data_IF_074435610798
#
_entry.id   IF_074435610798
#
_cell.length_a   1.000
_cell.length_b   1.000
_cell.length_c   1.000
_cell.angle_alpha   90.00
_cell.angle_beta   90.00
_cell.angle_gamma   90.00
#
_symmetry.space_group_name_H-M   'P 1'
#
loop_
_entity.id
_entity.type
_entity.pdbx_description
1 polymer ?
#
# COMPACT_ATOMS: atom_id res chain seq x y z
N UNK A 1 5.72 -11.48 -28.84
CA UNK A 1 5.31 -10.35 -27.78
C UNK A 1 5.27 -10.89 -26.68
N UNK A 2 5.59 -10.86 -25.59
CA UNK A 2 5.26 -10.73 -24.49
C UNK A 2 3.92 -10.28 -24.31
N UNK A 3 2.86 -10.80 -23.62
CA UNK A 3 1.75 -10.31 -22.87
C UNK A 3 1.52 -9.02 -21.95
N UNK A 4 1.64 -7.78 -22.15
CA UNK A 4 1.62 -6.99 -21.00
C UNK A 4 1.08 -7.54 -19.80
N UNK A 5 1.77 -7.20 -18.84
CA UNK A 5 1.29 -7.94 -17.25
C UNK A 5 0.01 -6.99 -16.87
N UNK A 6 -1.04 -7.79 -16.38
CA UNK A 6 -2.84 -7.17 -15.86
C UNK A 6 -2.20 -5.92 -14.95
N UNK A 7 -1.05 -5.90 -14.34
CA UNK A 7 -0.54 -4.72 -13.71
C UNK A 7 -0.21 -3.68 -14.06
N UNK A 8 0.63 -3.90 -15.79
CA UNK A 8 1.11 -2.65 -16.50
C UNK A 8 -0.09 -2.39 -17.30
N UNK A 9 -0.96 -3.18 -17.53
CA UNK A 9 -2.59 -2.65 -17.68
C UNK A 9 -3.29 -1.52 -16.91
N UNK A 10 -3.58 -1.83 -15.74
CA UNK A 10 -3.97 -0.94 -14.51
C UNK A 10 -3.12 0.27 -14.38
N UNK A 11 -1.58 0.56 -14.66
CA UNK A 11 -0.78 1.90 -14.79
C UNK A 11 -1.25 2.07 -15.73
N UNK A 12 -0.96 1.35 -17.14
CA UNK A 12 -1.59 2.63 -18.49
C UNK A 12 -3.09 2.93 -18.04
N UNK A 13 -4.07 2.12 -17.67
CA UNK A 13 -5.42 2.66 -17.37
C UNK A 13 -5.08 4.11 -16.39
N UNK A 14 -4.70 4.02 -15.57
CA UNK A 14 -4.43 5.10 -14.63
C UNK A 14 -3.37 6.29 -14.82
N UNK A 15 -2.40 6.08 -16.41
CA UNK A 15 -1.96 7.14 -16.92
C UNK A 15 -2.48 7.81 -18.04
N UNK A 16 -3.71 7.02 -18.41
CA UNK A 16 -4.63 7.37 -19.15
C UNK A 16 -5.65 8.71 -18.59
N UNK A 17 -6.37 7.74 -17.49
CA UNK A 17 -7.36 8.51 -16.66
C UNK A 17 -6.73 9.94 -16.34
N UNK A 18 -5.52 10.26 -16.05
CA UNK A 18 -4.78 11.52 -15.46
C UNK A 18 -4.15 11.90 -16.35
N UNK A 19 -4.19 11.50 -18.03
CA UNK A 19 -3.58 12.20 -19.05
C UNK A 19 -4.17 13.77 -19.16
N UNK A 20 -3.29 15.13 -19.11
CA UNK A 20 -3.63 16.30 -18.75
C UNK A 20 -4.36 16.79 -19.89
N UNK A 21 -4.11 15.81 -21.23
CA UNK A 21 -4.80 16.51 -22.78
C UNK A 21 -6.05 15.86 -22.51
N UNK A 22 -6.22 14.66 -22.59
CA UNK A 22 -7.45 14.01 -23.29
C UNK A 22 -7.85 12.62 -21.78
N UNK A 23 -7.46 13.41 -20.41
CA UNK A 23 -7.94 12.30 -19.33
C UNK A 23 -9.47 12.80 -18.70
N UNK A 24 -9.67 11.65 -17.57
CA UNK A 24 -10.74 12.53 -17.21
C UNK A 24 -10.78 13.71 -16.05
N UNK A 25 -11.43 14.74 -16.60
CA UNK A 25 -11.06 15.97 -15.50
C UNK A 25 -11.21 15.41 -14.06
N UNK A 26 -12.35 15.01 -13.29
CA UNK A 26 -12.57 14.50 -12.06
C UNK A 26 -11.04 14.00 -11.73
N UNK A 27 -10.49 13.17 -12.28
CA UNK A 27 -9.17 12.41 -12.24
C UNK A 27 -8.28 13.26 -11.76
N UNK A 28 -8.09 14.01 -13.32
CA UNK A 28 -7.07 15.01 -13.27
C UNK A 28 -6.88 16.23 -11.66
N UNK A 29 -8.25 16.49 -11.41
CA UNK A 29 -8.17 17.44 -10.57
C UNK A 29 -7.38 17.11 -9.06
N UNK A 30 -7.55 15.74 -9.01
CA UNK A 30 -7.52 15.03 -7.57
C UNK A 30 -5.72 15.31 -7.51
N UNK A 31 -5.46 15.31 -6.22
CA UNK A 31 -4.29 15.59 -5.36
C UNK A 31 -4.74 14.46 -4.11
N UNK A 32 -3.03 14.33 -3.81
CA UNK A 32 -3.07 13.52 -2.41
C UNK A 32 -4.05 13.24 -1.17
N UNK A 33 -4.42 14.96 -1.34
CA UNK A 33 -4.92 15.08 0.19
C UNK A 33 -6.83 14.92 -0.29
N UNK A 34 -7.46 14.90 -1.65
CA UNK A 34 -8.35 14.25 -1.69
C UNK A 34 -8.44 12.63 -2.26
N UNK A 35 -7.73 12.03 -2.21
CA UNK A 35 -7.47 11.06 -2.76
C UNK A 35 -7.77 9.96 -1.31
N UNK A 36 -6.74 10.60 -0.45
CA UNK A 36 -6.66 10.00 1.28
C UNK A 36 -8.25 9.33 1.92
N UNK A 37 -9.26 10.01 1.97
CA UNK A 37 -10.15 9.52 2.26
C UNK A 37 -10.68 8.25 2.04
N UNK A 38 -10.82 7.99 0.26
CA UNK A 38 -10.97 6.88 -0.18
C UNK A 38 -10.19 5.73 -0.16
N UNK A 39 -8.80 6.28 -0.21
CA UNK A 39 -8.07 5.03 0.21
C UNK A 39 -8.80 4.46 1.58
N UNK A 40 -8.86 5.09 2.42
CA UNK A 40 -9.45 4.86 3.96
C UNK A 40 -10.70 4.16 3.75
N UNK A 41 -11.78 4.43 2.94
CA UNK A 41 -13.29 3.83 2.85
C UNK A 41 -12.88 2.79 2.49
N UNK A 42 -11.90 2.41 1.21
CA UNK A 42 -11.81 1.16 0.16
C UNK A 42 -11.17 -0.36 1.74
N UNK A 43 -10.74 0.65 2.60
CA UNK A 43 -9.60 -0.58 3.35
C UNK A 43 -11.50 -0.35 4.73
N UNK A 44 -12.01 0.14 4.90
CA UNK A 44 -12.99 -0.79 5.56
C UNK A 44 -13.98 -1.45 4.76
N UNK A 45 -14.49 -1.20 3.74
CA UNK A 45 -15.18 -2.37 2.43
C UNK A 45 -14.09 -3.84 2.54
N UNK A 46 -12.83 -3.59 2.26
CA UNK A 46 -12.25 -4.60 2.27
C UNK A 46 -12.64 -5.84 4.02
N UNK A 47 -12.51 -4.87 4.91
CA UNK A 47 -12.92 -5.25 6.27
C UNK A 47 -13.70 -5.59 6.45
N UNK A 48 -15.17 -5.52 5.48
CA UNK A 48 -16.47 -5.52 5.76
C UNK A 48 -16.63 -6.98 5.10
N UNK A 49 -16.61 -6.80 3.59
CA UNK A 49 -16.21 -7.96 2.64
C UNK A 49 -16.18 -9.33 3.52
N UNK A 50 -14.96 -9.06 4.17
CA UNK A 50 -14.19 -10.10 5.00
C UNK A 50 -15.16 -10.68 5.78
N UNK A 51 -15.66 -9.93 6.98
CA UNK A 51 -16.56 -9.87 7.82
C UNK A 51 -17.85 -10.80 7.85
N UNK A 52 -18.84 -10.48 6.01
CA UNK A 52 -19.46 -11.03 5.44
C UNK A 52 -18.79 -12.41 4.82
N UNK A 53 -18.30 -12.58 4.84
CA UNK A 53 -17.25 -13.60 4.09
C UNK A 53 -18.39 -13.73 2.53
N UNK A 54 -17.60 -13.01 1.68
CA UNK A 54 -17.77 -12.26 0.74
C UNK A 54 -16.64 -12.57 0.30
N UNK A 55 -16.58 -13.85 -0.82
CA UNK A 55 -15.17 -13.47 -1.67
C UNK A 55 -15.14 -13.05 -3.03
N UNK A 56 -16.38 -12.54 -3.67
CA UNK A 56 -16.32 -11.93 -4.67
C UNK A 56 -16.51 -10.83 -4.29
N UNK A 57 -16.93 -9.95 -3.45
CA UNK A 57 -16.59 -8.77 -2.60
C UNK A 57 -15.90 -8.04 -2.49
N UNK A 58 -14.69 -9.27 -1.50
CA UNK A 58 -13.63 -9.01 -1.17
C UNK A 58 -12.71 -8.85 -2.56
N UNK A 59 -12.90 -9.92 -3.55
CA UNK A 59 -12.10 -9.60 -4.64
C UNK A 59 -12.23 -8.34 -5.30
N UNK A 60 -13.58 -8.13 -5.58
CA UNK A 60 -13.61 -6.52 -6.02
C UNK A 60 -12.74 -5.28 -5.28
N UNK A 61 -13.06 -5.22 -3.97
CA UNK A 61 -12.33 -4.43 -2.98
C UNK A 61 -11.39 -4.36 -2.68
N UNK A 62 -10.78 -5.23 -2.65
CA UNK A 62 -9.35 -5.42 -3.26
C UNK A 62 -8.70 -4.88 -4.29
N UNK A 63 -9.42 -4.99 -5.17
CA UNK A 63 -8.98 -4.50 -6.80
C UNK A 63 -9.03 -2.45 -6.49
N UNK A 64 -10.16 -1.89 -6.12
CA UNK A 64 -10.15 -0.48 -5.38
C UNK A 64 -9.33 -0.48 -4.92
N UNK A 65 -8.86 -1.13 -3.44
CA UNK A 65 -8.06 -0.54 -2.70
C UNK A 65 -6.50 -0.44 -3.27
N UNK A 66 -6.35 -1.61 -4.19
CA UNK A 66 -5.05 -1.27 -4.72
C UNK A 66 -5.26 -0.19 -6.27
N UNK A 67 -6.25 -0.41 -6.58
CA UNK A 67 -6.44 1.26 -7.22
C UNK A 67 -6.57 2.46 -6.85
N UNK A 68 -6.42 2.85 -5.18
CA UNK A 68 -6.07 4.02 -4.59
C UNK A 68 -4.86 3.78 -4.66
N UNK A 69 -3.65 2.82 -4.75
CA UNK A 69 -2.45 2.66 -4.20
C UNK A 69 -2.04 3.36 -5.85
N UNK A 70 -2.43 2.82 -6.80
CA UNK A 70 -1.84 3.05 -7.81
C UNK A 70 -2.37 4.69 -8.69
N UNK A 71 -3.11 5.20 -7.53
CA UNK A 71 -3.02 6.72 -8.03
C UNK A 71 -2.40 7.69 -7.59
N UNK A 72 -2.24 7.19 -6.05
CA UNK A 72 -1.50 8.03 -5.40
C UNK A 72 0.13 7.74 -5.91
N UNK A 73 0.78 6.87 -6.73
CA UNK A 73 1.72 6.32 -7.50
C UNK A 73 2.16 7.14 -8.62
N UNK A 74 1.08 7.46 -9.10
CA UNK A 74 0.41 7.75 -10.32
C UNK A 74 1.12 9.65 -10.50
N UNK A 75 0.53 10.00 -9.28
CA UNK A 75 0.29 11.24 -8.80
C UNK A 75 2.11 11.46 -8.72
N UNK A 76 2.70 10.79 -7.88
CA UNK A 76 4.38 11.34 -7.03
C UNK A 76 4.74 11.00 -8.31
N UNK A 77 4.68 9.91 -9.03
CA UNK A 77 5.21 9.87 -10.86
C UNK A 77 5.57 11.20 -11.71
N UNK A 78 3.94 11.91 -11.52
CA UNK A 78 4.07 12.99 -11.82
C UNK A 78 4.83 14.33 -11.38
N UNK A 79 5.31 14.16 -10.38
CA UNK A 79 5.97 15.38 -9.62
C UNK A 79 7.47 14.72 -9.28
N UNK A 80 7.83 13.78 -10.19
CA UNK A 80 9.18 13.08 -10.54
C UNK A 80 9.42 12.84 -8.96
N UNK A 81 8.80 12.47 -7.81
CA UNK A 81 9.46 12.00 -6.68
C UNK A 81 9.32 10.49 -6.61
N UNK A 82 8.42 9.74 -7.29
CA UNK A 82 8.50 8.35 -7.12
C UNK A 82 7.88 7.46 -7.79
N UNK A 83 7.45 6.20 -8.42
CA UNK A 83 6.73 5.78 -9.13
C UNK A 83 5.99 4.53 -8.45
N UNK A 84 5.32 3.53 -9.13
CA UNK A 84 4.88 2.46 -8.28
C UNK A 84 5.87 0.79 -8.27
N UNK A 85 6.83 1.18 -9.16
CA UNK A 85 7.73 0.25 -9.14
C UNK A 85 8.51 0.64 -7.92
N UNK A 86 9.00 1.58 -7.57
CA UNK A 86 9.49 2.09 -5.73
C UNK A 86 8.70 1.52 -4.90
N UNK A 87 7.23 1.53 -4.90
CA UNK A 87 6.39 1.60 -3.98
C UNK A 87 6.24 -0.37 -3.64
N UNK A 88 6.77 -0.80 -4.83
CA UNK A 88 6.51 -2.41 -4.44
C UNK A 88 8.00 -3.05 -4.47
N UNK A 89 9.03 -2.49 -4.95
CA UNK A 89 10.56 -2.75 -4.02
C UNK A 89 10.81 -1.98 -2.63
N UNK A 90 10.09 -0.95 -1.86
CA UNK A 90 9.99 -0.74 -1.07
C UNK A 90 9.05 -1.75 0.20
N UNK A 91 8.47 -1.95 -0.40
CA UNK A 91 7.35 -3.29 0.46
C UNK A 91 8.37 -4.85 0.06
N UNK A 92 8.71 -5.40 -1.23
CA UNK A 92 9.51 -6.08 -1.23
C UNK A 92 10.65 -6.55 -0.22
N UNK A 93 11.31 -5.27 -0.30
CA UNK A 93 12.77 -5.47 0.46
C UNK A 93 12.29 -5.22 1.84
N UNK A 94 11.25 -4.73 2.26
CA UNK A 94 10.73 -4.85 3.43
C UNK A 94 10.47 -5.97 4.65
N UNK A 95 10.16 -6.84 3.47
CA UNK A 95 9.10 -7.91 3.64
C UNK A 95 10.35 -9.34 3.90
N UNK A 96 11.49 -8.83 2.63
CA UNK A 96 12.55 -10.01 2.55
C UNK A 96 13.52 -9.97 3.87
N UNK A 97 13.45 -8.41 4.07
CA UNK A 97 14.81 -8.27 5.66
C UNK A 97 13.62 -8.35 6.67
N UNK A 98 12.22 -8.71 6.93
CA UNK A 98 11.68 -8.59 8.39
C UNK A 98 11.03 -10.15 8.06
N UNK A 99 11.43 -10.66 7.06
CA UNK A 99 11.01 -13.14 7.22
C UNK A 99 12.98 -13.46 6.73
N UNK A 100 13.77 -13.10 7.51
CA UNK A 100 14.52 -13.75 7.26
C UNK A 100 14.83 -15.32 7.67
N UNK A 101 13.82 -15.96 7.94
CA UNK A 101 13.77 -16.98 8.26
C UNK A 101 12.68 -17.77 7.18
N UNK A 102 12.49 -17.03 6.22
CA UNK A 102 11.31 -17.20 4.87
C UNK A 102 12.55 -17.53 4.13
N UNK A 103 13.26 -16.22 3.85
CA UNK A 103 14.07 -15.83 2.76
C UNK A 103 15.66 -15.82 3.06
N UNK A 104 15.94 -16.15 4.26
CA UNK A 104 17.54 -16.47 5.02
C UNK A 104 17.86 -17.61 5.24
N UNK A 105 18.18 -17.79 6.54
CA UNK A 105 18.97 -18.74 7.27
C UNK A 105 18.76 -18.94 8.94
N UNK A 106 18.15 -17.95 9.25
CA UNK A 106 17.59 -17.60 10.50
C UNK A 106 15.91 -18.95 10.59
N UNK A 107 16.36 -19.71 11.72
CA UNK A 107 15.06 -20.22 12.34
C UNK A 107 14.30 -19.60 13.16
N UNK A 108 13.14 -19.30 13.11
CA UNK A 108 12.24 -19.03 14.12
C UNK A 108 11.60 -19.68 14.46
N UNK A 109 10.95 -20.42 15.83
CA UNK A 109 10.52 -21.68 16.49
C UNK A 109 8.87 -21.32 16.47
N UNK A 110 8.13 -20.35 16.24
CA UNK A 110 6.81 -20.53 16.39
C UNK A 110 6.50 -18.72 16.17
N UNK A 111 4.90 -18.44 15.42
CA UNK A 111 4.42 -17.24 15.35
C UNK A 111 4.62 -16.21 16.56
N UNK A 112 4.63 -16.72 17.72
CA UNK A 112 5.05 -15.27 18.87
C UNK A 112 6.52 -15.09 18.81
N UNK A 113 7.47 -16.24 18.54
CA UNK A 113 8.74 -15.69 18.32
C UNK A 113 8.90 -14.73 16.78
N UNK A 114 8.17 -15.38 15.95
CA UNK A 114 7.93 -14.15 14.84
C UNK A 114 7.48 -12.49 14.66
N UNK A 115 6.17 -12.36 15.77
CA UNK A 115 5.68 -11.49 16.16
C UNK A 115 6.88 -10.19 17.37
N UNK A 116 7.25 -11.13 18.21
CA UNK A 116 8.20 -10.39 18.66
C UNK A 116 9.52 -10.01 18.27
N UNK A 117 10.04 -10.78 17.05
CA UNK A 117 10.99 -10.31 16.12
C UNK A 117 10.67 -8.69 15.67
N UNK A 118 9.84 -8.98 14.98
CA UNK A 118 9.20 -8.13 14.20
C UNK A 118 8.86 -6.71 14.63
N UNK A 119 8.40 -6.94 15.95
CA UNK A 119 8.09 -5.62 16.56
C UNK A 119 9.48 -4.69 17.23
N UNK A 120 10.70 -5.45 17.38
CA UNK A 120 11.86 -5.73 17.63
C UNK A 120 12.56 -4.80 16.27
N UNK A 121 12.27 -5.18 15.47
CA UNK A 121 12.92 -4.37 13.37
C UNK A 121 12.37 -3.32 13.87
N UNK A 122 10.44 -3.15 14.06
CA UNK A 122 10.29 -1.93 13.92
C UNK A 122 10.56 -0.97 14.39
N UNK A 123 10.99 -1.00 16.17
CA UNK A 123 11.63 -0.41 17.21
C UNK A 123 13.04 0.06 17.08
N UNK A 124 13.88 -0.67 16.01
CA UNK A 124 15.29 -0.48 15.50
C UNK A 124 15.62 0.22 14.72
N UNK A 125 13.85 0.39 13.43
CA UNK A 125 13.85 1.25 12.37
C UNK A 125 13.23 2.63 12.99
N UNK A 126 12.37 2.86 13.86
CA UNK A 126 11.89 3.71 14.47
C UNK A 126 13.43 4.89 15.00
N UNK A 127 14.15 4.29 15.91
CA UNK A 127 15.69 4.73 16.24
C UNK A 127 16.50 5.15 15.26
N UNK A 128 16.63 4.46 14.59
CA UNK A 128 17.27 5.30 13.03
C UNK A 128 16.47 6.26 12.17
N UNK A 129 15.39 6.57 12.49
CA UNK A 129 14.74 7.58 11.83
C UNK A 129 14.46 9.10 12.72
N UNK A 130 15.15 8.47 14.15
CA UNK A 130 15.04 9.59 15.32
C UNK A 130 13.30 9.78 15.87
N UNK A 131 12.46 9.02 15.30
CA UNK A 131 11.21 8.94 15.93
C UNK A 131 11.18 7.95 17.46
N UNK A 132 10.51 8.97 18.80
CA UNK A 132 11.29 8.48 19.67
C UNK A 132 9.66 7.91 20.20
N UNK A 133 8.94 8.10 19.84
CA UNK A 133 6.97 7.82 20.50
C UNK A 133 6.53 6.57 19.74
N UNK A 134 5.49 6.21 20.67
CA UNK A 134 4.90 4.98 20.29
C UNK A 134 3.04 5.62 19.86
N UNK A 135 2.82 6.77 19.92
CA UNK A 135 1.91 7.65 19.58
C UNK A 135 2.36 8.76 18.34
N UNK A 136 3.25 8.83 18.13
CA UNK A 136 3.81 9.71 16.87
C UNK A 136 3.29 8.99 15.45
N UNK A 137 2.58 7.98 15.42
CA UNK A 137 2.30 6.45 14.04
C UNK A 137 0.67 6.48 14.48
N UNK A 138 0.14 7.00 15.07
CA UNK A 138 -1.48 6.78 15.02
C UNK A 138 -1.60 7.64 14.06
N UNK A 139 -2.08 7.09 12.91
CA UNK A 139 -2.93 7.86 11.77
C UNK A 139 -4.30 9.10 12.64
N UNK A 140 -3.69 10.38 12.21
CA UNK A 140 -4.75 11.04 12.48
C UNK A 140 -6.39 10.85 12.26
N UNK A 141 -6.07 9.91 11.39
CA UNK A 141 -7.29 9.83 10.51
C UNK A 141 -8.34 8.30 11.08
N UNK A 142 -7.30 7.27 12.22
CA UNK A 142 -8.17 6.85 13.10
C UNK A 142 -9.54 7.08 14.17
N UNK A 143 -11.00 6.80 13.64
CA UNK A 143 -11.67 7.01 14.36
C UNK A 143 -11.44 6.12 15.55
N UNK A 144 -11.74 6.43 16.86
CA UNK A 144 -11.64 5.84 18.19
C UNK A 144 -12.81 4.65 18.21
N UNK A 145 -12.20 3.55 18.43
CA UNK A 145 -12.90 2.49 18.66
C UNK A 145 -13.49 2.70 20.02
#
# INVERSE_FOLDING_TARGET
MQTPSQINLLLEIMQKLRDPDNGCPWDIEQDFASIAPYTIEEAYEVADAIARNDMDDLRDELGDLLFQTVFHAQMAKELGAFDFEDVVNAVCDKMQRRHPHVFGNTQIKDANAQSQAWEQQKAAERAKKGETGLLDDVPIALPAS
#
